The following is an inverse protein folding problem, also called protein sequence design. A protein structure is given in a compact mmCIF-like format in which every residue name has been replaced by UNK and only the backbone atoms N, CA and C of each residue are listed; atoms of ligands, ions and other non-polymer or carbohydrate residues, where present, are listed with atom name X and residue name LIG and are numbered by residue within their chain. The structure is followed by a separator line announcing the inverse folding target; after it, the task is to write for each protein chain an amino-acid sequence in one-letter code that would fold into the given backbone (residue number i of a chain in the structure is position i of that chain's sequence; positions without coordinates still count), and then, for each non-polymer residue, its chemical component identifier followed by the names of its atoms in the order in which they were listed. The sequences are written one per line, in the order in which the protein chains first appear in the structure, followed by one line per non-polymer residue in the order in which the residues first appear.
data_IF_038066351043
#
_entry.id   IF_038066351043
#
_cell.length_a   1.000
_cell.length_b   1.000
_cell.length_c   1.000
_cell.angle_alpha   90.00
_cell.angle_beta   90.00
_cell.angle_gamma   90.00
#
_symmetry.space_group_name_H-M   'P 1'
#
loop_
_entity.id
_entity.type
_entity.pdbx_description
1 polymer ?
#
# COMPACT_ATOMS: atom_id res chain seq x y z
N UNK A 1 -11.77 -1.56 -23.30
CA UNK A 1 -12.31 -1.39 -22.15
C UNK A 1 -11.97 -3.07 -21.17
N UNK A 2 -12.72 -4.14 -21.95
CA UNK A 2 -12.70 -4.98 -21.67
C UNK A 2 -11.39 -5.87 -20.59
N UNK A 3 -9.98 -5.13 -21.58
CA UNK A 3 -8.48 -5.98 -21.08
C UNK A 3 -8.36 -5.40 -20.27
N UNK A 4 -8.67 -3.93 -19.85
CA UNK A 4 -8.36 -2.74 -18.29
C UNK A 4 -9.08 -3.57 -17.69
N UNK A 5 -10.56 -3.91 -17.37
CA UNK A 5 -11.48 -4.41 -16.77
C UNK A 5 -10.66 -5.76 -16.35
N UNK A 6 -10.13 -6.71 -17.11
CA UNK A 6 -9.24 -7.98 -16.79
C UNK A 6 -8.54 -7.63 -16.39
N UNK A 7 -7.36 -6.60 -16.37
CA UNK A 7 -5.80 -6.66 -16.13
C UNK A 7 -6.53 -6.06 -14.45
N UNK A 8 -7.39 -5.48 -14.18
CA UNK A 8 -7.47 -4.77 -12.74
C UNK A 8 -8.48 -5.98 -12.18
N UNK A 9 -9.17 -6.69 -12.86
CA UNK A 9 -9.87 -8.13 -11.57
C UNK A 9 -8.49 -9.18 -11.29
N UNK A 10 -7.43 -8.85 -12.09
CA UNK A 10 -6.76 -9.97 -12.16
C UNK A 10 -5.67 -9.34 -10.67
N UNK A 11 -5.39 -8.18 -11.27
CA UNK A 11 -4.49 -7.20 -10.12
C UNK A 11 -5.43 -7.49 -8.87
N UNK A 12 -6.62 -7.46 -8.79
CA UNK A 12 -7.15 -7.06 -7.19
C UNK A 12 -7.07 -8.44 -6.76
N UNK A 13 -7.68 -9.73 -7.33
CA UNK A 13 -7.28 -11.30 -7.02
C UNK A 13 -6.08 -11.29 -6.26
N UNK A 14 -4.71 -11.18 -7.22
CA UNK A 14 -3.62 -10.63 -6.65
C UNK A 14 -3.15 -10.10 -5.35
N UNK A 15 -3.67 -9.25 -5.31
CA UNK A 15 -3.66 -8.22 -3.79
C UNK A 15 -4.29 -8.49 -2.92
N UNK A 16 -5.37 -9.55 -3.28
CA UNK A 16 -6.29 -10.23 -1.85
C UNK A 16 -5.25 -11.37 -1.65
N UNK A 17 -4.94 -11.96 -2.41
CA UNK A 17 -3.34 -13.19 -2.30
C UNK A 17 -2.06 -12.27 -1.56
N UNK A 18 -1.77 -11.61 -1.70
CA UNK A 18 -1.09 -10.71 -1.09
C UNK A 18 -1.02 -10.21 0.24
N UNK A 19 -2.47 -9.83 0.32
CA UNK A 19 -2.79 -9.23 1.65
C UNK A 19 -3.51 -10.29 2.40
N UNK A 20 -4.05 -11.72 2.48
CA UNK A 20 -3.82 -12.88 3.23
C UNK A 20 -2.83 -13.39 3.50
N UNK A 21 -1.77 -13.18 2.82
CA UNK A 21 -0.10 -13.59 3.21
C UNK A 21 0.19 -12.97 4.12
N UNK A 22 -0.66 -11.36 4.45
CA UNK A 22 0.47 -10.36 5.03
C UNK A 22 -0.15 -10.57 6.54
N UNK A 23 -1.10 -11.09 6.59
CA UNK A 23 -1.72 -11.31 8.22
C UNK A 23 -1.29 -12.13 8.80
N UNK A 24 -0.62 -13.63 8.39
CA UNK A 24 0.31 -14.22 9.78
C UNK A 24 1.47 -14.23 9.26
N UNK A 25 2.14 -13.22 8.07
CA UNK A 25 3.46 -12.75 8.16
C UNK A 25 3.79 -11.41 9.39
N UNK A 26 2.76 -10.88 9.34
CA UNK A 26 2.47 -9.52 10.18
C UNK A 26 2.47 -10.07 12.16
N UNK A 27 1.79 -11.56 12.15
CA UNK A 27 2.24 -11.90 13.74
C UNK A 27 3.40 -12.66 13.44
N UNK A 28 4.12 -13.25 12.45
CA UNK A 28 5.16 -14.02 12.88
C UNK A 28 6.83 -13.15 12.55
N UNK A 29 6.71 -11.64 12.14
CA UNK A 29 7.06 -10.39 12.24
C UNK A 29 7.31 -9.63 13.58
N UNK A 30 5.90 -9.77 14.15
CA UNK A 30 5.81 -9.22 15.67
C UNK A 30 6.46 -9.86 16.61
N UNK A 31 5.89 -11.18 16.20
CA UNK A 31 6.62 -12.18 17.61
C UNK A 31 8.24 -12.36 17.44
N UNK A 32 8.99 -12.37 16.24
CA UNK A 32 10.32 -12.64 16.17
C UNK A 32 10.98 -10.66 16.77
N UNK A 33 10.47 -9.81 15.80
CA UNK A 33 11.08 -8.29 16.04
C UNK A 33 11.31 -7.70 17.64
N UNK A 34 9.71 -7.75 18.05
CA UNK A 34 9.20 -7.02 19.27
C UNK A 34 8.29 -7.67 20.26
N UNK A 35 9.04 -9.26 20.00
CA UNK A 35 8.12 -9.72 20.94
C UNK A 35 6.28 -10.16 21.49
N UNK A 36 5.67 -9.57 19.85
CA UNK A 36 4.44 -9.26 20.42
C UNK A 36 3.69 -9.63 18.75
N UNK A 37 3.17 -10.66 18.72
CA UNK A 37 2.58 -11.45 17.30
C UNK A 37 1.12 -10.98 17.66
N UNK A 38 0.29 -10.26 18.50
CA UNK A 38 -0.89 -10.68 18.57
C UNK A 38 -1.59 -8.67 18.05
N UNK A 39 -0.56 -8.43 18.35
CA UNK A 39 -1.05 -6.84 17.84
C UNK A 39 -1.24 -6.59 16.52
N UNK A 40 -0.11 -6.97 15.48
CA UNK A 40 0.00 -6.50 14.14
C UNK A 40 -0.97 -7.49 13.20
N UNK A 41 -1.10 -8.81 13.92
CA UNK A 41 -2.34 -9.59 13.36
C UNK A 41 -3.27 -9.56 13.36
N UNK A 42 -3.90 -8.71 14.34
CA UNK A 42 -5.07 -8.18 14.57
C UNK A 42 -5.56 -6.97 13.59
N UNK A 43 -4.61 -6.27 13.92
CA UNK A 43 -3.83 -4.83 12.61
C UNK A 43 -4.61 -4.99 10.98
N UNK A 44 -3.44 -5.75 10.89
CA UNK A 44 -3.28 -6.48 9.51
C UNK A 44 -4.68 -7.15 9.10
N UNK A 45 -5.07 -8.21 9.79
CA UNK A 45 -6.22 -8.47 9.92
C UNK A 45 -7.86 -7.74 9.44
N UNK A 46 -8.03 -6.48 10.07
CA UNK A 46 -8.89 -5.44 10.40
C UNK A 46 -8.74 -4.93 8.66
N UNK A 47 -7.41 -4.15 8.44
CA UNK A 47 -7.49 -3.66 7.10
C UNK A 47 -7.99 -4.91 6.04
N UNK A 48 -7.57 -6.02 5.76
CA UNK A 48 -7.74 -6.99 4.80
C UNK A 48 -9.01 -7.45 4.98
N UNK A 49 -9.82 -7.26 5.99
CA UNK A 49 -11.65 -7.63 5.98
C UNK A 49 -11.87 -6.67 5.74
N UNK A 50 -11.77 -5.31 6.19
CA UNK A 50 -12.01 -3.69 5.48
C UNK A 50 -12.22 -3.80 3.90
N UNK A 51 -11.09 -4.06 3.03
CA UNK A 51 -11.30 -4.54 2.23
C UNK A 51 -11.21 -5.59 0.98
N UNK A 52 -11.61 -6.57 1.96
CA UNK A 52 -12.97 -7.38 1.46
C UNK A 52 -14.15 -7.02 1.40
N UNK A 53 -14.83 -6.64 2.49
CA UNK A 53 -15.76 -6.07 2.59
C UNK A 53 -16.73 -5.02 1.52
N UNK A 54 -15.85 -3.84 1.51
CA UNK A 54 -15.74 -2.58 0.63
C UNK A 54 -15.65 -3.14 -0.74
N UNK A 55 -14.80 -4.14 -1.06
CA UNK A 55 -14.80 -5.04 -2.58
C UNK A 55 -15.80 -5.68 -3.17
N UNK A 56 -16.48 -6.76 -2.19
CA UNK A 56 -17.37 -7.46 -2.16
C UNK A 56 -18.93 -6.45 -1.81
N UNK A 57 -19.12 -5.19 -1.43
CA UNK A 57 -20.45 -4.47 -1.95
C UNK A 57 -20.38 -3.86 -2.91
N UNK A 58 -18.93 -3.15 -2.85
CA UNK A 58 -19.49 -2.43 -4.76
C UNK A 58 -18.96 -2.99 -5.79
N UNK A 59 -17.98 -4.24 -5.62
CA UNK A 59 -17.66 -4.74 -6.64
C UNK A 59 -16.33 -4.51 -7.05
N UNK A 60 -15.58 -5.04 -7.50
CA UNK A 60 -14.26 -5.52 -8.00
C UNK A 60 -13.70 -4.21 -8.71
N UNK A 61 -14.45 -3.98 -10.03
CA UNK A 61 -14.20 -3.01 -11.25
C UNK A 61 -15.00 -1.77 -10.61
N UNK A 62 -15.42 -1.20 -9.31
CA UNK A 62 -15.79 0.33 -8.31
C UNK A 62 -14.36 0.71 -8.34
N UNK A 63 -14.09 1.94 -8.15
CA UNK A 63 -13.45 2.85 -7.93
C UNK A 63 -13.14 2.88 -6.93
N UNK A 64 -14.01 2.76 -6.09
CA UNK A 64 -13.89 2.74 -4.22
C UNK A 64 -13.15 1.69 -3.76
N UNK A 65 -13.43 -0.05 -4.70
CA UNK A 65 -12.90 -0.97 -4.41
C UNK A 65 -11.26 -0.75 -4.68
N UNK A 66 -10.80 -0.49 -5.61
CA UNK A 66 -9.29 -0.12 -5.93
C UNK A 66 -8.86 0.92 -4.70
N UNK A 67 -9.39 2.01 -4.41
CA UNK A 67 -8.65 2.70 -3.83
C UNK A 67 -8.91 2.29 -2.23
N UNK A 68 -9.68 1.31 -1.81
CA UNK A 68 -9.67 0.92 -0.16
C UNK A 68 -8.85 -0.47 -0.27
N UNK A 69 -8.95 -1.51 -1.60
CA UNK A 69 -8.23 -2.61 -1.35
C UNK A 69 -6.63 -1.63 -1.20
N UNK A 70 -5.93 -0.96 -2.21
CA UNK A 70 -5.05 -0.11 -2.33
C UNK A 70 -3.90 0.04 -0.73
N UNK A 71 -5.24 0.83 -0.21
CA UNK A 71 -4.79 1.60 0.88
C UNK A 71 -4.43 0.63 1.99
N UNK A 72 -5.25 -0.28 1.94
CA UNK A 72 -5.33 -1.51 2.80
C UNK A 72 -4.07 -2.58 2.51
N UNK A 73 -3.46 -2.60 1.55
CA UNK A 73 -2.45 -3.35 1.40
C UNK A 73 -0.95 -2.25 2.30
N UNK A 74 -1.01 -1.24 1.78
CA UNK A 74 -0.44 0.29 2.38
C UNK A 74 0.02 0.11 3.53
N UNK A 75 -1.58 0.17 4.43
CA UNK A 75 -1.94 -0.16 5.56
C UNK A 75 -1.44 -1.22 6.86
N UNK A 76 -1.23 -2.48 5.64
CA UNK A 76 -0.69 -3.72 6.14
C UNK A 76 1.26 -3.83 6.05
N UNK A 77 1.60 -3.45 4.87
CA UNK A 77 3.14 -3.08 5.08
C UNK A 77 3.48 -1.77 6.48
N UNK A 78 2.44 -0.62 6.57
CA UNK A 78 2.56 -0.14 8.12
C UNK A 78 3.09 -0.77 9.12
N UNK A 79 1.82 -2.24 8.93
CA UNK A 79 1.81 -3.03 9.95
C UNK A 79 3.27 -3.73 10.59
N UNK A 80 3.56 -3.79 8.95
CA UNK A 80 4.68 -4.97 9.67
C UNK A 80 6.12 -3.86 10.04
N UNK A 81 6.00 -2.30 9.51
CA UNK A 81 6.69 -1.45 10.09
C UNK A 81 6.99 -1.40 11.66
N UNK A 82 5.67 -1.31 12.01
CA UNK A 82 5.72 -1.50 13.38
C UNK A 82 5.64 -2.65 13.91
N UNK A 83 5.60 -3.70 13.40
CA UNK A 83 5.97 -5.32 14.26
C UNK A 83 7.01 -4.91 14.45
N UNK A 84 7.97 -4.53 13.31
CA UNK A 84 9.52 -4.37 13.82
C UNK A 84 10.11 -3.02 14.45
N UNK A 85 9.35 -2.41 15.43
CA UNK A 85 9.21 -1.52 16.07
C UNK A 85 10.32 -2.08 17.31
N UNK A 86 11.35 -1.02 17.36
CA UNK A 86 12.72 -1.64 18.01
C UNK A 86 14.06 -2.43 17.73
N UNK A 87 13.89 -3.33 16.55
CA UNK A 87 14.44 -3.82 15.90
C UNK A 87 15.23 -3.25 14.39
N UNK A 88 16.66 -3.35 14.68
CA UNK A 88 17.74 -2.87 13.46
C UNK A 88 16.88 -2.86 12.13
N UNK A 89 15.76 -3.97 11.87
CA UNK A 89 15.41 -4.20 10.11
C UNK A 89 14.69 -3.13 10.39
N UNK A 90 13.74 -2.49 11.10
CA UNK A 90 12.94 -1.09 10.81
C UNK A 90 12.52 -0.66 9.51
N UNK A 91 13.74 0.20 9.76
CA UNK A 91 13.80 0.92 8.47
C UNK A 91 14.19 0.42 7.42
N UNK A 92 14.54 -0.86 6.93
CA UNK A 92 14.79 -1.82 5.90
C UNK A 92 13.51 -2.36 5.58
N UNK A 93 12.31 -2.52 6.69
CA UNK A 93 10.94 -3.02 6.37
C UNK A 93 10.18 -1.52 5.88
N UNK A 94 10.78 -0.30 6.10
CA UNK A 94 9.94 0.94 5.43
C UNK A 94 10.37 1.08 3.70
N UNK A 95 11.33 0.09 3.32
CA UNK A 95 11.34 0.30 1.71
C UNK A 95 10.37 -0.50 1.21
N UNK A 96 9.24 -1.31 1.80
CA UNK A 96 8.54 -1.84 1.58
C UNK A 96 7.37 -1.15 1.12
N UNK A 97 7.37 0.15 1.55
CA UNK A 97 6.54 1.28 0.98
C UNK A 97 6.26 1.56 -0.27
N UNK A 98 7.58 1.35 -0.93
CA UNK A 98 7.79 2.00 -2.54
C UNK A 98 7.65 0.85 -3.43
N UNK A 99 8.28 -0.39 -2.70
CA UNK A 99 7.48 -1.62 -3.18
C UNK A 99 6.21 -2.30 -4.02
N UNK A 100 5.59 -1.85 -2.43
CA UNK A 100 4.13 -1.68 -2.05
C UNK A 100 3.58 -0.88 -3.42
N UNK A 101 3.62 0.00 -3.61
CA UNK A 101 3.14 1.15 -4.40
C UNK A 101 4.09 0.75 -5.75
N UNK A 102 4.58 0.68 -6.19
CA UNK A 102 4.96 -0.35 -7.64
C UNK A 102 4.04 -1.35 -8.06
N UNK A 103 3.79 -2.12 -6.96
CA UNK A 103 2.86 -3.18 -7.38
C UNK A 103 1.49 -2.65 -7.39
N UNK A 104 1.37 -1.42 -6.71
CA UNK A 104 -0.21 -1.35 -6.98
C UNK A 104 -0.18 -0.70 -8.15
N UNK A 105 0.56 -0.05 -9.22
CA UNK A 105 0.76 0.24 -10.74
C UNK A 105 -0.48 -0.70 -11.44
N UNK A 106 -0.11 -1.92 -11.23
CA UNK A 106 -0.87 -2.84 -11.68
C UNK A 106 -2.11 -3.01 -11.71
N UNK A 107 -2.77 -1.75 -11.03
CA UNK A 107 -4.46 -1.76 -11.08
C UNK A 107 -4.32 -0.43 -11.71
N UNK A 108 -3.89 -0.31 -12.81
CA UNK A 108 -3.27 1.30 -14.26
C UNK A 108 -4.27 1.92 -13.63
N UNK A 109 -4.62 2.80 -12.62
CA UNK A 109 -5.52 3.55 -12.18
C UNK A 109 -4.62 5.00 -11.55
N UNK A 110 -4.50 5.91 -12.05
CA UNK A 110 -3.63 7.16 -11.66
C UNK A 110 -4.16 7.26 -10.49
N UNK A 111 -5.71 7.94 -10.15
CA UNK A 111 -6.24 8.64 -8.49
C UNK A 111 -6.13 7.19 -7.98
N UNK A 112 -5.98 5.82 -7.98
CA UNK A 112 -5.82 4.55 -6.88
C UNK A 112 -4.14 5.55 -6.35
N UNK A 113 -3.32 5.66 -7.54
CA UNK A 113 -1.65 6.00 -6.51
C UNK A 113 -1.73 7.48 -5.95
N UNK A 114 -2.49 8.42 -6.51
CA UNK A 114 -2.59 9.76 -5.86
C UNK A 114 -3.47 9.19 -4.42
N UNK A 115 -4.59 8.48 -4.17
CA UNK A 115 -4.75 8.40 -2.86
C UNK A 115 -4.32 7.71 -1.80
N UNK A 116 -3.32 6.51 -3.05
CA UNK A 116 -2.42 5.71 -1.88
C UNK A 116 -1.11 6.95 -1.27
N UNK A 117 -0.78 7.39 -2.20
CA UNK A 117 0.04 8.44 -1.61
C UNK A 117 0.16 9.06 -0.68
N UNK A 118 -1.04 9.82 -0.49
CA UNK A 118 -2.08 10.65 0.14
C UNK A 118 -1.87 9.37 1.55
N UNK A 119 -2.12 8.43 1.70
CA UNK A 119 -2.58 7.65 3.00
C UNK A 119 -1.19 7.06 3.41
N UNK A 120 0.00 7.05 2.40
CA UNK A 120 1.17 6.93 2.69
C UNK A 120 1.65 8.25 3.82
N UNK A 121 1.04 9.78 2.93
CA UNK A 121 1.86 10.89 3.76
C UNK A 121 1.29 10.91 5.00
N UNK A 122 -0.08 10.86 5.04
CA UNK A 122 -1.02 11.04 6.14
C UNK A 122 -0.80 10.76 7.81
N UNK A 123 -0.16 9.13 7.15
CA UNK A 123 0.49 7.72 8.23
C UNK A 123 2.01 8.07 8.69
N UNK A 124 2.70 8.93 7.74
CA UNK A 124 4.20 9.30 7.98
C UNK A 124 3.97 10.29 8.87
N UNK A 125 3.29 11.44 8.86
CA UNK A 125 2.91 12.60 9.31
C UNK A 125 2.38 12.96 10.56
N UNK A 126 1.02 11.88 10.77
CA UNK A 126 0.42 11.71 12.13
C UNK A 126 1.53 11.17 13.06
N UNK A 127 1.80 9.59 12.64
CA UNK A 127 2.87 9.06 13.50
C UNK A 127 3.81 9.99 13.67
N UNK A 128 4.84 10.64 13.02
CA UNK A 128 5.74 11.29 13.35
C UNK A 128 5.72 11.99 14.13
N UNK A 129 4.48 12.49 14.70
CA UNK A 129 4.20 13.66 15.60
C UNK A 129 3.83 13.03 17.20
N UNK A 130 2.72 11.97 16.75
CA UNK A 130 2.01 10.70 17.88
C UNK A 130 3.23 9.87 17.94
N UNK A 131 3.53 9.36 17.59
CA UNK A 131 3.91 7.64 18.43
C UNK A 131 5.62 7.54 17.12
N UNK A 132 6.87 8.56 16.97
CA UNK A 132 7.33 8.39 16.01
C UNK A 132 8.43 7.48 16.15
N UNK A 133 8.66 6.24 16.95
CA UNK A 133 9.21 5.26 17.13
C UNK A 133 8.27 4.02 16.66
N UNK A 134 7.21 3.99 16.26
CA UNK A 134 6.20 3.37 15.47
C UNK A 134 6.88 3.16 14.01
N UNK A 135 7.75 4.24 13.53
CA UNK A 135 7.86 4.75 11.84
C UNK A 135 9.48 4.66 11.84
N UNK A 136 10.26 5.44 12.82
CA UNK A 136 11.48 5.71 13.27
C UNK A 136 12.22 5.46 14.35
N UNK A 137 13.83 4.79 13.86
CA UNK A 137 13.81 4.01 15.28
C UNK A 137 14.61 4.91 15.91
N UNK A 138 15.10 6.40 15.56
CA UNK A 138 15.65 7.08 16.41
C UNK A 138 14.48 8.28 16.20
N UNK A 139 13.36 7.76 16.25
CA UNK A 139 12.53 8.96 16.50
C UNK A 139 12.14 10.04 15.56
N UNK A 140 10.95 10.93 15.85
CA UNK A 140 10.90 12.26 14.80
C UNK A 140 12.31 12.47 14.15
N UNK A 141 12.82 12.83 12.72
CA UNK A 141 13.41 13.59 12.07
C UNK A 141 12.95 14.33 11.01
N UNK A 142 12.62 15.62 10.73
CA UNK A 142 12.42 16.50 9.61
C UNK A 142 12.80 16.18 8.58
N UNK A 143 13.90 16.18 8.51
CA UNK A 143 15.00 16.10 7.43
C UNK A 143 14.79 14.72 6.22
N UNK A 144 14.93 13.96 7.56
CA UNK A 144 14.62 12.34 7.01
C UNK A 144 13.47 12.04 6.22
N UNK A 145 12.17 12.72 7.38
CA UNK A 145 11.08 12.81 6.66
C UNK A 145 10.79 13.35 4.98
N UNK A 146 11.24 14.85 4.90
CA UNK A 146 11.55 15.77 3.70
C UNK A 146 11.85 14.66 2.61
N UNK A 147 13.30 14.11 3.02
CA UNK A 147 13.91 13.11 1.85
C UNK A 147 12.80 11.98 1.21
N UNK A 148 12.32 11.26 2.18
CA UNK A 148 11.25 10.07 2.18
C UNK A 148 10.38 10.80 1.27
N UNK A 149 9.72 12.25 1.70
CA UNK A 149 8.42 12.57 0.71
C UNK A 149 9.01 12.86 -0.70
N UNK A 150 9.71 13.08 -1.02
CA UNK A 150 10.93 14.03 -2.06
C UNK A 150 10.69 12.29 -3.01
N UNK A 151 11.13 11.37 -2.46
CA UNK A 151 11.56 9.94 -3.21
C UNK A 151 10.28 9.28 -3.59
N UNK A 152 8.63 9.31 -2.73
CA UNK A 152 7.88 8.65 -2.72
C UNK A 152 6.96 9.57 -4.18
N UNK A 153 7.02 11.49 -3.89
CA UNK A 153 6.70 12.15 -4.97
C UNK A 153 7.05 11.96 -5.78
N UNK A 154 8.48 11.65 -6.35
CA UNK A 154 8.80 10.90 -8.00
C UNK A 154 8.62 9.43 -7.95
N UNK A 155 8.51 9.06 -7.12
CA UNK A 155 7.99 7.31 -7.94
C UNK A 155 6.53 7.41 -7.88
N UNK A 156 5.62 8.13 -6.81
CA UNK A 156 4.36 8.28 -7.45
C UNK A 156 3.95 8.96 -8.99
N UNK A 157 4.72 10.08 -9.39
CA UNK A 157 4.60 10.85 -10.37
C UNK A 157 5.29 9.69 -11.62
N UNK A 158 6.05 9.26 -11.66
CA UNK A 158 6.59 7.94 -12.93
C UNK A 158 4.94 7.15 -13.27
N UNK A 159 4.48 6.55 -11.84
CA UNK A 159 3.90 5.39 -11.94
C UNK A 159 2.20 6.41 -12.36
N UNK A 160 1.83 7.53 -12.33
CA UNK A 160 0.62 8.30 -12.42
C UNK A 160 0.68 8.91 -14.18
N UNK A 161 2.18 8.76 -14.66
CA UNK A 161 2.24 9.03 -15.90
C UNK A 161 2.02 7.55 -16.52
N UNK A 162 2.89 6.28 -16.11
CA UNK A 162 2.65 5.13 -16.52
C UNK A 162 1.24 4.49 -16.09
N UNK A 163 0.59 5.13 -15.65
CA UNK A 163 -1.08 4.45 -15.60
C UNK A 163 -1.65 5.27 -16.61
N UNK A 164 -1.56 6.01 -16.77
CA UNK A 164 -1.98 7.47 -17.58
C UNK A 164 -2.19 6.71 -19.23
N UNK A 165 -0.40 6.67 -19.66
CA UNK A 165 -0.47 6.25 -21.02
C UNK A 165 -0.55 4.76 -21.29
N UNK A 166 -0.47 3.89 -20.22
CA UNK A 166 -1.25 2.43 -20.42
C UNK A 166 -2.98 2.72 -20.81
N UNK A 167 -3.27 3.21 -19.90
CA UNK A 167 -4.65 3.45 -20.27
C UNK A 167 -4.94 3.81 -21.12
N UNK A 168 -4.72 5.31 -21.71
CA UNK A 168 -4.55 5.82 -23.49
C UNK A 168 -4.13 4.98 -24.30
N UNK A 169 -2.91 4.06 -24.48
CA UNK A 169 -2.83 2.41 -25.17
C UNK A 169 -3.94 1.77 -25.34
N UNK A 170 -4.44 1.08 -23.65
CA UNK A 170 -5.77 0.22 -24.30
C UNK A 170 -6.67 0.45 -25.08
N UNK A 171 -6.83 2.00 -24.34
CA UNK A 171 -8.41 2.70 -25.18
C UNK A 171 -7.98 2.88 -26.69
N UNK A 172 -7.12 3.48 -27.04
CA UNK A 172 -6.85 3.73 -28.49
C UNK A 172 -6.77 2.22 -29.37
N UNK A 173 -6.45 1.44 -28.92
CA UNK A 173 -6.11 -0.53 -29.04
C UNK A 173 -7.34 -0.82 -29.17
N UNK A 174 -8.25 -0.40 -28.44
CA UNK A 174 -9.87 -0.53 -28.72
C UNK A 174 -11.31 0.10 -30.03
N UNK A 175 -10.66 1.01 -30.26
CA UNK A 175 -11.26 2.10 -31.16
C UNK A 175 -10.56 1.60 -32.56
N UNK A 176 -9.57 1.34 -32.74
CA UNK A 176 -8.57 0.63 -33.94
C UNK A 176 -8.92 -0.99 -34.08
N UNK A 177 -9.85 -1.24 -33.54
CA UNK A 177 -10.67 -2.68 -34.13
C UNK A 177 -11.81 -2.49 -34.55
#
# INVERSE_FOLDING_TARGET
MEKLQEIRANAIKALFVIMAVHIPLSAIAGHFASGDAVSPLIASAIFAVIAFVVCRAAGPQAQISRFIVASALILQVAVLVYAFRGHEWQIDIHMYFFAALAVLGALVCWKTIVVVSGVIALHHLVLNFAVPYWVFPEGADFFRVVLHAVVVIVEAGVLIWSSKSLYQTLANAETAR
#
